data_IF_672424051959
#
_entry.id   IF_672424051959
#
_cell.length_a   1.000
_cell.length_b   1.000
_cell.length_c   1.000
_cell.angle_alpha   90.00
_cell.angle_beta   90.00
_cell.angle_gamma   90.00
#
_symmetry.space_group_name_H-M   'P 1'
#
loop_
_entity.id
_entity.type
_entity.pdbx_description
1 polymer ?
#
# COMPACT_ATOMS: atom_id res chain seq x y z
N UNK A 1 48.71 -44.34 -3.44
CA UNK A 1 46.96 -43.84 -4.00
C UNK A 1 47.61 -43.24 -5.02
N UNK A 2 47.00 -43.54 -6.30
CA UNK A 2 46.84 -43.54 -7.65
C UNK A 2 46.63 -41.99 -8.28
N UNK A 3 47.12 -41.72 -8.67
CA UNK A 3 47.24 -39.60 -8.97
C UNK A 3 45.83 -39.87 -9.33
N UNK A 4 44.88 -40.66 -10.29
CA UNK A 4 43.34 -40.59 -10.89
C UNK A 4 42.43 -40.93 -9.52
N UNK A 5 42.55 -41.27 -8.41
CA UNK A 5 42.02 -41.64 -7.51
C UNK A 5 41.59 -39.86 -6.12
N UNK A 6 43.19 -39.38 -6.76
CA UNK A 6 43.18 -38.25 -5.47
C UNK A 6 42.71 -37.08 -6.57
N UNK A 7 42.96 -37.07 -8.22
CA UNK A 7 42.15 -36.25 -8.71
C UNK A 7 40.51 -35.85 -8.70
N UNK A 8 39.82 -37.70 -8.71
CA UNK A 8 38.70 -37.97 -8.87
C UNK A 8 37.87 -37.19 -7.11
N UNK A 9 38.83 -37.69 -6.10
CA UNK A 9 38.48 -36.92 -4.82
C UNK A 9 38.42 -35.40 -4.55
N UNK A 10 39.46 -34.92 -5.14
CA UNK A 10 39.42 -33.66 -5.46
C UNK A 10 38.35 -33.00 -6.00
N UNK A 11 37.55 -33.63 -7.23
CA UNK A 11 36.91 -33.35 -7.87
C UNK A 11 35.31 -33.33 -7.11
N UNK A 12 35.10 -34.08 -6.50
CA UNK A 12 34.24 -34.63 -5.86
C UNK A 12 33.73 -33.79 -4.45
N UNK A 13 35.28 -33.10 -3.93
CA UNK A 13 35.07 -32.01 -3.09
C UNK A 13 34.55 -30.67 -3.59
N UNK A 14 35.15 -30.65 -4.68
CA UNK A 14 35.15 -28.98 -5.36
C UNK A 14 33.61 -29.07 -5.91
N UNK A 15 33.23 -29.85 -6.35
CA UNK A 15 31.29 -30.41 -6.44
C UNK A 15 30.30 -30.06 -5.69
N UNK A 16 31.05 -30.86 -4.35
CA UNK A 16 30.44 -30.79 -3.09
C UNK A 16 30.15 -28.94 -2.49
N UNK A 17 31.32 -28.62 -2.25
CA UNK A 17 31.83 -27.26 -2.12
C UNK A 17 30.70 -26.46 -3.12
N UNK A 18 31.09 -26.64 -4.16
CA UNK A 18 29.90 -25.50 -5.15
C UNK A 18 28.35 -25.72 -4.61
N UNK A 19 28.15 -27.03 -4.59
CA UNK A 19 26.35 -27.50 -4.20
C UNK A 19 25.89 -26.86 -2.70
N UNK A 20 27.60 -27.03 -1.77
CA UNK A 20 27.03 -25.96 -0.56
C UNK A 20 27.13 -24.85 -0.70
N UNK A 21 27.28 -24.11 -1.23
CA UNK A 21 27.66 -22.31 -1.39
C UNK A 21 26.63 -22.18 -2.00
N UNK A 22 25.83 -22.92 -2.98
CA UNK A 22 24.21 -22.16 -3.80
C UNK A 22 23.50 -22.74 -3.29
N UNK A 23 23.30 -23.76 -2.06
CA UNK A 23 22.34 -23.81 -0.88
C UNK A 23 22.75 -22.64 0.01
N UNK A 24 23.51 -21.93 0.42
CA UNK A 24 23.98 -21.27 1.49
C UNK A 24 23.42 -19.50 0.87
N UNK A 25 24.00 -19.55 -0.20
CA UNK A 25 23.70 -18.33 -1.38
C UNK A 25 21.88 -18.34 -1.26
N UNK A 26 21.40 -19.41 -1.66
CA UNK A 26 19.43 -19.34 -1.78
C UNK A 26 18.87 -19.28 -0.74
N UNK A 27 19.58 -19.67 0.54
CA UNK A 27 19.20 -19.48 1.65
C UNK A 27 19.19 -17.93 2.54
N UNK A 28 20.83 -17.33 2.08
CA UNK A 28 20.71 -15.77 2.17
C UNK A 28 19.54 -14.85 1.28
N UNK A 29 19.45 -15.29 0.31
CA UNK A 29 18.85 -14.67 -0.45
C UNK A 29 17.22 -14.53 -0.03
N UNK A 30 16.85 -16.18 0.37
CA UNK A 30 15.47 -15.70 0.75
C UNK A 30 15.22 -14.85 2.15
N UNK A 31 16.38 -15.17 3.00
CA UNK A 31 16.21 -14.18 4.13
C UNK A 31 15.97 -12.69 3.78
N UNK A 32 17.05 -12.48 2.99
CA UNK A 32 17.13 -10.72 2.47
C UNK A 32 15.96 -10.88 1.85
N UNK A 33 14.98 -11.14 1.01
CA UNK A 33 13.68 -11.34 0.44
C UNK A 33 12.76 -10.96 1.61
N UNK A 34 12.98 -11.55 2.52
CA UNK A 34 11.93 -11.52 3.94
C UNK A 34 12.41 -10.13 4.45
N UNK A 35 13.35 -10.07 4.34
CA UNK A 35 13.82 -8.74 5.67
C UNK A 35 13.08 -7.54 4.85
N UNK A 36 13.68 -7.14 3.57
CA UNK A 36 13.24 -6.54 2.52
C UNK A 36 11.69 -6.17 2.70
N UNK A 37 10.70 -7.40 2.74
CA UNK A 37 9.00 -7.08 2.46
C UNK A 37 8.92 -6.44 4.38
N UNK A 38 9.46 -7.07 5.02
CA UNK A 38 9.19 -6.12 6.29
C UNK A 38 9.52 -5.22 6.59
N UNK A 39 10.74 -4.32 6.00
CA UNK A 39 11.19 -3.26 5.73
C UNK A 39 9.75 -2.14 4.97
N UNK A 40 9.35 -2.83 3.61
CA UNK A 40 8.17 -2.06 3.33
C UNK A 40 6.88 -2.31 3.83
N UNK A 41 6.72 -3.13 4.48
CA UNK A 41 5.25 -2.96 5.52
C UNK A 41 5.51 -1.95 6.54
N UNK A 42 6.49 -2.08 7.23
CA UNK A 42 6.79 -1.02 8.55
C UNK A 42 7.27 0.70 7.81
N UNK A 43 7.73 0.66 6.17
CA UNK A 43 7.80 2.03 5.97
C UNK A 43 6.45 2.41 5.05
N UNK A 44 5.41 1.63 5.08
CA UNK A 44 4.24 1.88 4.61
C UNK A 44 3.23 2.22 5.07
N UNK A 45 3.33 1.65 6.50
CA UNK A 45 2.50 1.94 8.03
C UNK A 45 2.84 3.53 8.45
N UNK A 46 4.37 3.45 8.96
CA UNK A 46 5.01 4.73 9.16
C UNK A 46 4.55 6.23 8.39
N UNK A 47 4.39 5.75 7.14
CA UNK A 47 3.80 7.07 5.90
C UNK A 47 2.44 7.21 6.27
N UNK A 48 1.84 6.08 6.20
CA UNK A 48 0.56 6.29 6.63
C UNK A 48 -0.13 7.38 8.08
N UNK A 49 0.80 6.96 8.85
CA UNK A 49 0.97 7.85 10.29
C UNK A 49 1.32 8.80 10.31
N UNK A 50 2.77 8.63 9.90
CA UNK A 50 2.74 10.44 9.47
C UNK A 50 2.22 11.76 8.59
N UNK A 51 1.36 10.98 7.79
CA UNK A 51 0.81 11.42 7.00
C UNK A 51 -0.88 12.12 7.56
N UNK A 52 -1.31 10.73 8.24
CA UNK A 52 -2.54 10.84 9.30
C UNK A 52 -2.42 11.38 10.33
N UNK A 53 -1.81 11.40 10.88
CA UNK A 53 -1.37 11.45 12.54
C UNK A 53 -2.02 12.88 13.08
N UNK A 54 -0.91 13.93 12.32
CA UNK A 54 -1.00 15.50 12.76
C UNK A 54 -2.74 15.89 12.21
N UNK A 55 -2.89 15.19 11.26
CA UNK A 55 -4.38 15.64 10.58
C UNK A 55 -5.80 15.35 11.51
N UNK A 56 -5.43 13.93 12.64
CA UNK A 56 -6.57 13.14 13.34
C UNK A 56 -6.88 14.86 14.79
N UNK A 57 -5.37 15.52 14.79
CA UNK A 57 -5.74 16.01 15.88
C UNK A 57 -6.42 17.66 15.88
N UNK A 58 -6.43 17.95 14.46
CA UNK A 58 -6.99 19.29 14.15
C UNK A 58 -8.21 19.11 13.36
N UNK A 59 -9.43 19.63 14.17
CA UNK A 59 -11.16 19.55 14.10
C UNK A 59 -11.44 20.67 12.49
N UNK A 60 -10.86 21.94 12.45
CA UNK A 60 -10.57 22.27 11.31
C UNK A 60 -10.37 21.70 10.11
N UNK A 61 -9.16 21.04 9.97
CA UNK A 61 -9.32 19.89 8.20
C UNK A 61 -9.73 19.02 8.56
N UNK A 62 -10.48 18.48 9.63
CA UNK A 62 -11.33 17.26 9.75
C UNK A 62 -12.48 17.20 9.02
N UNK A 63 -13.20 18.70 9.68
CA UNK A 63 -13.96 19.43 8.86
C UNK A 63 -14.44 19.37 7.44
N UNK A 64 -13.04 20.28 7.19
CA UNK A 64 -12.88 20.78 5.76
C UNK A 64 -12.49 19.40 4.86
N UNK A 65 -12.13 18.88 5.01
CA UNK A 65 -11.37 17.32 4.62
C UNK A 65 -13.04 16.06 4.44
N UNK A 66 -14.21 16.16 5.68
CA UNK A 66 -15.01 15.76 5.22
C UNK A 66 -16.47 16.25 4.67
N UNK A 67 -16.21 18.33 4.55
CA UNK A 67 -16.88 18.77 3.33
C UNK A 67 -16.47 18.26 1.70
N UNK A 68 -15.07 18.37 1.49
CA UNK A 68 -14.24 18.36 0.39
C UNK A 68 -14.93 16.69 -0.05
N UNK A 69 -14.61 15.61 0.45
CA UNK A 69 -14.79 14.39 0.08
C UNK A 69 -16.15 13.94 -0.48
N UNK A 70 -17.27 14.63 0.15
CA UNK A 70 -18.76 15.10 0.19
C UNK A 70 -18.68 15.22 -1.27
N UNK A 71 -18.21 16.34 -1.33
CA UNK A 71 -18.57 17.25 -2.89
C UNK A 71 -17.04 18.24 -2.72
N UNK A 72 -16.45 17.91 -3.80
CA UNK A 72 -15.42 18.94 -4.16
C UNK A 72 -15.99 20.27 -4.59
N UNK A 73 -16.93 20.57 -5.30
CA UNK A 73 -17.17 22.01 -6.48
C UNK A 73 -18.11 22.54 -5.25
N UNK A 74 -18.93 21.89 -4.35
CA UNK A 74 -19.55 22.50 -3.29
C UNK A 74 -18.59 23.24 -1.81
N UNK A 75 -17.60 22.73 -2.02
CA UNK A 75 -16.41 22.91 -0.68
C UNK A 75 -15.94 24.12 -1.17
N UNK A 76 -15.59 25.17 0.07
CA UNK A 76 -14.59 26.30 0.10
C UNK A 76 -14.11 26.10 -0.70
N UNK A 77 -13.09 27.85 -1.12
CA UNK A 77 -11.44 27.42 -1.83
C UNK A 77 -10.56 27.04 -0.54
N UNK A 78 -10.83 27.53 0.66
CA UNK A 78 -10.02 27.55 1.84
C UNK A 78 -10.23 25.43 2.01
N UNK A 79 -10.85 25.31 1.74
CA UNK A 79 -11.01 23.87 2.44
C UNK A 79 -10.58 23.19 1.49
N UNK A 80 -10.62 22.98 -0.21
CA UNK A 80 -9.85 22.48 -1.07
C UNK A 80 -8.29 23.03 -0.96
N UNK A 81 -7.94 23.64 -0.55
CA UNK A 81 -6.46 24.60 -0.13
C UNK A 81 -5.86 23.47 1.21
N UNK A 82 -6.76 23.55 1.85
CA UNK A 82 -6.59 22.37 3.10
C UNK A 82 -5.92 21.13 2.88
N UNK A 83 -6.62 20.47 1.89
CA UNK A 83 -7.15 19.07 2.05
C UNK A 83 -6.20 18.51 0.36
N UNK A 84 -6.08 19.62 -0.49
CA UNK A 84 -5.29 18.71 -1.59
C UNK A 84 -4.22 18.55 -1.27
N UNK A 85 -3.42 18.86 -0.81
CA UNK A 85 -2.28 18.52 -0.56
C UNK A 85 -1.89 16.74 0.61
N UNK A 86 -2.99 17.06 0.85
CA UNK A 86 -3.42 15.90 2.13
C UNK A 86 -3.93 14.45 1.33
N UNK A 87 -4.95 14.56 0.07
CA UNK A 87 -5.00 14.03 -1.36
C UNK A 87 -4.44 13.28 -1.91
N UNK A 88 -3.02 14.18 -2.74
CA UNK A 88 -2.13 13.96 -3.12
C UNK A 88 -1.25 12.93 -2.72
N UNK A 89 -0.74 13.28 -0.94
CA UNK A 89 0.13 12.39 -0.55
C UNK A 89 -1.00 10.95 -0.44
N UNK A 90 -1.88 11.27 -0.02
CA UNK A 90 -2.39 9.58 0.08
C UNK A 90 -2.53 9.07 -0.95
N UNK A 91 -3.30 9.98 -1.88
CA UNK A 91 -2.87 8.67 -3.31
C UNK A 91 -1.50 8.42 -3.77
N UNK A 92 -0.67 9.00 -3.55
CA UNK A 92 1.07 8.56 -3.85
C UNK A 92 1.27 7.45 -2.96
N UNK A 93 1.03 7.18 -1.98
CA UNK A 93 0.97 6.63 -1.09
C UNK A 93 0.42 4.94 -1.24
N UNK A 94 -0.95 5.15 -2.06
CA UNK A 94 -1.80 4.24 -2.60
C UNK A 94 -0.57 3.89 -3.71
N UNK A 95 -0.41 4.42 -4.28
CA UNK A 95 0.32 3.91 -6.08
C UNK A 95 1.71 3.41 -5.53
N UNK A 96 2.24 3.57 -4.49
CA UNK A 96 3.84 3.21 -3.97
C UNK A 96 3.27 2.14 -3.87
N UNK A 97 2.17 1.41 -2.52
CA UNK A 97 1.76 0.37 -2.12
C UNK A 97 1.10 -0.76 -3.86
N UNK A 98 0.45 0.08 -3.98
CA UNK A 98 0.34 -1.19 -5.52
C UNK A 98 1.19 -1.33 -6.46
N UNK A 99 2.35 -0.46 -5.98
CA UNK A 99 3.77 -1.01 -6.87
C UNK A 99 5.00 -1.99 -6.30
N UNK A 100 4.60 -1.77 -5.09
CA UNK A 100 5.52 -2.80 -4.02
C UNK A 100 4.60 -4.06 -4.37
N UNK A 101 2.93 -4.06 -3.82
CA UNK A 101 2.32 -5.78 -4.43
C UNK A 101 2.98 -5.79 -6.23
N UNK A 102 3.22 -5.20 -7.10
CA UNK A 102 3.26 -5.68 -8.44
C UNK A 102 4.65 -6.28 -8.58
N UNK A 103 5.91 -5.36 -7.73
CA UNK A 103 6.89 -5.93 -7.42
C UNK A 103 7.44 -7.27 -6.53
N UNK A 104 6.09 -7.18 -5.93
CA UNK A 104 6.36 -8.88 -5.32
C UNK A 104 6.39 -8.48 -3.38
N UNK A 105 6.69 -6.99 -3.08
CA UNK A 105 8.22 -6.64 -2.15
C UNK A 105 6.83 -6.88 -1.05
N UNK A 106 5.53 -6.92 -1.37
CA UNK A 106 3.89 -6.56 -0.42
C UNK A 106 3.51 -7.42 -0.89
N UNK A 107 2.73 -8.24 0.00
CA UNK A 107 2.43 -10.38 -0.25
C UNK A 107 0.70 -9.72 -0.48
N UNK A 108 0.08 -10.99 -0.74
CA UNK A 108 -1.20 -10.30 -0.93
C UNK A 108 -2.07 -10.32 0.13
N UNK A 109 -2.08 -11.03 0.99
CA UNK A 109 -2.60 -10.57 2.59
C UNK A 109 -2.65 -9.11 3.13
N UNK A 110 -1.55 -8.65 2.66
CA UNK A 110 -0.91 -6.80 3.20
C UNK A 110 -1.52 -6.01 2.24
N UNK A 111 -1.48 -6.52 0.78
CA UNK A 111 -2.28 -5.83 -0.57
C UNK A 111 -3.39 -5.76 -0.26
N UNK A 112 -4.82 -6.42 0.72
CA UNK A 112 -6.06 -6.63 1.24
C UNK A 112 -6.29 -5.47 1.67
N UNK A 113 -5.73 -4.88 2.27
CA UNK A 113 -6.47 -4.10 3.08
C UNK A 113 -5.81 -2.12 2.45
N UNK A 114 -4.83 -2.43 1.85
CA UNK A 114 -4.48 -1.39 0.95
C UNK A 114 -5.48 -1.09 -0.20
N UNK A 115 -5.59 -2.02 -0.98
CA UNK A 115 -6.90 -1.90 -1.55
C UNK A 115 -7.80 -1.62 -1.07
N UNK A 116 -8.28 -2.06 -0.30
CA UNK A 116 -10.20 -1.74 0.09
C UNK A 116 -9.63 -0.61 0.67
N UNK A 117 -8.82 0.15 1.35
CA UNK A 117 -8.23 1.47 1.82
C UNK A 117 -8.28 2.43 0.61
N UNK A 118 -8.15 2.03 -0.51
CA UNK A 118 -7.46 2.96 -2.10
C UNK A 118 -9.22 3.05 -2.16
N UNK A 119 -9.61 2.16 -2.52
CA UNK A 119 -10.97 1.82 -3.22
C UNK A 119 -11.90 2.91 -2.29
N UNK A 120 -12.15 2.55 -1.14
CA UNK A 120 -12.96 3.35 -0.33
C UNK A 120 -12.89 5.01 -0.37
N UNK A 121 -11.76 5.46 -0.32
CA UNK A 121 -11.43 6.65 -0.37
C UNK A 121 -11.60 7.21 -2.20
N UNK A 122 -11.06 6.65 -3.32
CA UNK A 122 -11.39 6.94 -4.59
C UNK A 122 -13.03 6.86 -4.83
N UNK A 123 -13.83 5.97 -4.50
CA UNK A 123 -15.32 5.99 -4.50
C UNK A 123 -16.15 6.77 -3.84
N UNK A 124 -15.18 8.03 -2.97
CA UNK A 124 -16.33 9.27 -2.05
C UNK A 124 -16.40 9.78 -3.58
N UNK A 125 -17.48 11.02 -3.33
CA UNK A 125 -17.71 11.37 -4.31
C UNK A 125 -16.67 12.80 -4.77
N UNK A 126 -16.55 13.68 -3.96
CA UNK A 126 -15.80 14.72 -3.73
C UNK A 126 -14.39 14.25 -4.46
N UNK A 127 -13.61 13.07 -4.18
CA UNK A 127 -12.27 12.40 -4.49
C UNK A 127 -12.72 11.84 -6.04
N UNK A 128 -13.87 11.30 -6.27
CA UNK A 128 -13.76 11.55 -7.60
C UNK A 128 -13.62 12.60 -8.68
N UNK A 129 -13.97 13.42 -8.28
CA UNK A 129 -14.14 15.17 -9.02
C UNK A 129 -12.75 15.62 -8.78
N UNK A 130 -11.93 15.45 -7.77
CA UNK A 130 -10.58 15.71 -6.99
C UNK A 130 -9.50 14.69 -8.78
N UNK A 131 -10.01 13.76 -8.75
CA UNK A 131 -9.00 12.66 -9.27
C UNK A 131 -8.82 12.97 -10.93
N UNK A 132 -10.15 13.79 -11.44
CA UNK A 132 -10.04 13.66 -12.44
C UNK A 132 -9.58 15.42 -13.36
N UNK A 133 -9.53 15.92 -12.17
CA UNK A 133 -8.08 17.20 -11.75
C UNK A 133 -6.57 17.04 -12.07
N UNK A 134 -6.95 15.72 -11.16
CA UNK A 134 -5.45 15.69 -10.78
C UNK A 134 -4.43 14.24 -11.29
N UNK A 135 -5.26 13.01 -11.62
CA UNK A 135 -4.86 11.81 -12.16
C UNK A 135 -4.08 12.01 -13.49
N UNK A 136 -3.53 12.79 -14.29
CA UNK A 136 -2.20 12.67 -14.84
C UNK A 136 -1.22 13.20 -13.98
N UNK A 137 -0.74 13.05 -12.76
CA UNK A 137 0.25 13.00 -12.19
C UNK A 137 0.63 11.81 -11.63
N UNK A 138 -0.22 10.24 -11.79
CA UNK A 138 -0.50 9.41 -11.25
C UNK A 138 0.16 8.56 -12.36
N UNK A 139 0.69 7.18 -12.45
CA UNK A 139 1.26 6.35 -13.39
C UNK A 139 0.17 5.67 -14.17
N UNK A 140 0.16 5.62 -15.53
CA UNK A 140 -0.92 4.94 -16.01
C UNK A 140 -1.82 3.49 -15.47
N UNK A 141 -0.65 3.01 -15.00
CA UNK A 141 -1.24 1.50 -14.50
C UNK A 141 -1.72 1.62 -13.39
N UNK A 142 -1.37 2.25 -12.39
CA UNK A 142 -2.09 3.03 -11.10
C UNK A 142 -3.44 3.72 -11.37
N UNK A 143 -3.64 4.54 -12.43
CA UNK A 143 -5.11 4.78 -13.07
C UNK A 143 -5.61 3.61 -13.68
N UNK A 144 -5.63 2.98 -14.42
CA UNK A 144 -6.08 2.19 -14.75
C UNK A 144 -6.75 0.88 -13.81
N UNK A 145 -5.84 0.83 -12.53
CA UNK A 145 -6.66 0.21 -11.33
C UNK A 145 -7.58 0.52 -10.50
N UNK A 146 -7.35 2.09 -10.04
CA UNK A 146 -8.42 2.62 -9.86
C UNK A 146 -9.03 3.08 -10.03
N UNK A 147 -9.35 3.28 -11.35
CA UNK A 147 -10.87 3.58 -12.54
C UNK A 147 -11.35 2.43 -12.36
N UNK A 148 -10.96 1.66 -12.38
CA UNK A 148 -11.66 0.13 -13.02
C UNK A 148 -11.91 -0.51 -11.89
N UNK A 149 -11.74 0.03 -10.54
CA UNK A 149 -12.04 -0.77 -9.63
C UNK A 149 -13.58 -0.49 -8.86
N UNK A 150 -14.07 -1.24 -8.22
CA UNK A 150 -15.22 -0.98 -7.90
C UNK A 150 -15.60 -0.57 -6.21
N UNK A 151 -16.78 -0.27 -5.72
CA UNK A 151 -16.43 0.22 -4.45
C UNK A 151 -16.86 -0.93 -3.65
N UNK A 152 -16.65 -1.15 -2.36
CA UNK A 152 -16.85 -2.06 -1.34
C UNK A 152 -17.83 -1.81 -1.07
N UNK A 153 -18.52 -3.15 -0.98
CA UNK A 153 -19.81 -3.30 -0.86
C UNK A 153 -20.10 -3.47 0.75
N UNK A 154 -21.46 -3.15 1.23
CA UNK A 154 -21.76 -3.14 2.85
C UNK A 154 -20.55 -2.23 3.51
N UNK A 155 -19.70 -1.29 2.91
CA UNK A 155 -18.73 -0.82 4.07
C UNK A 155 -19.53 0.56 4.09
N UNK A 156 -19.78 0.61 5.63
CA UNK A 156 -20.49 2.54 6.20
C UNK A 156 -19.84 3.33 6.02
N UNK A 157 -20.52 4.40 5.75
CA UNK A 157 -20.02 5.90 5.31
C UNK A 157 -19.49 6.28 6.88
N UNK A 158 -17.84 6.92 6.32
CA UNK A 158 -16.81 6.92 7.51
C UNK A 158 -18.37 7.96 8.83
N UNK A 159 -18.78 8.76 8.09
CA UNK A 159 -19.81 9.60 8.82
C UNK A 159 -20.83 9.48 9.41
N UNK A 160 -21.20 7.96 9.24
CA UNK A 160 -22.10 6.88 9.95
C UNK A 160 -21.73 6.53 11.41
N UNK A 161 -20.14 6.01 11.07
CA UNK A 161 -19.16 5.31 12.06
C UNK A 161 -19.28 6.31 12.96
N UNK A 162 -18.81 7.71 13.14
CA UNK A 162 -18.63 8.71 13.80
C UNK A 162 -19.99 9.04 14.76
N UNK A 163 -21.10 9.07 13.88
CA UNK A 163 -22.21 9.13 14.26
C UNK A 163 -22.87 8.39 15.40
N UNK A 164 -21.80 7.32 15.46
CA UNK A 164 -23.13 5.94 16.16
C UNK A 164 -23.58 5.18 15.95
N UNK A 165 -24.54 5.78 14.77
CA UNK A 165 -25.39 4.70 14.27
C UNK A 165 -25.08 3.52 13.80
N UNK A 166 -24.14 2.76 13.76
CA UNK A 166 -24.55 1.39 13.56
C UNK A 166 -24.24 1.05 14.74
N UNK A 167 -25.44 -0.93 14.85
CA UNK A 167 -25.13 -1.50 15.23
C UNK A 167 -24.61 -2.45 14.62
N UNK A 168 -23.20 -2.97 15.08
CA UNK A 168 -21.75 -3.66 14.84
C UNK A 168 -22.58 -5.19 14.75
N UNK A 169 -22.92 -6.28 14.23
CA UNK A 169 -23.38 -7.49 14.57
C UNK A 169 -21.74 -7.56 14.03
N UNK A 170 -21.26 -8.31 14.70
CA UNK A 170 -20.38 -9.15 14.43
C UNK A 170 -20.59 -10.42 14.31
N UNK A 171 -20.25 -11.39 13.25
CA UNK A 171 -20.74 -12.52 12.77
C UNK A 171 -19.79 -13.60 14.29
N UNK A 172 -20.46 -14.44 15.13
CA UNK A 172 -20.01 -14.72 16.47
C UNK A 172 -19.22 -16.14 15.65
#
# INVERSE_FOLDING_TARGET
MNLETVNAIAQLLAATGVIASLFYLAAQIRQNTRSMRAVVVDSLAHSLIDLLGPQAFDVEFTRAFSRVTKDWNAASEEDRMRTVAVLICTFKLFENAWFQRRQGTLDAQQWEGWDAYARMYFHLPGVKTWWQLRRATFAAGFREYVETSEPIENLPPLSEIVRGKQRLSWPT
#
